data_IF_348407075096
#
_entry.id   IF_348407075096
#
_cell.length_a   1.000
_cell.length_b   1.000
_cell.length_c   1.000
_cell.angle_alpha   90.00
_cell.angle_beta   90.00
_cell.angle_gamma   90.00
#
_symmetry.space_group_name_H-M   'P 1'
#
loop_
_entity.id
_entity.type
_entity.pdbx_description
1 polymer ?
#
# COMPACT_ATOMS: atom_id res chain seq x y z
N UNK A 1 1.61 -14.29 5.45
CA UNK A 1 1.92 -12.83 4.70
C UNK A 1 3.56 -13.29 3.60
N UNK A 2 3.16 -12.48 2.80
CA UNK A 2 4.35 -12.80 2.13
C UNK A 2 5.81 -11.95 2.44
N UNK A 3 7.24 -12.65 2.86
CA UNK A 3 8.29 -13.05 3.24
C UNK A 3 8.80 -11.20 2.43
N UNK A 4 8.68 -10.44 3.21
CA UNK A 4 8.84 -8.77 2.35
C UNK A 4 10.12 -8.76 2.69
N UNK A 5 11.41 -8.92 1.73
CA UNK A 5 12.79 -7.87 2.27
C UNK A 5 13.04 -6.70 1.93
N UNK A 6 12.05 -5.79 1.36
CA UNK A 6 12.31 -4.76 1.71
C UNK A 6 11.25 -3.69 2.30
N UNK A 7 11.47 -2.83 2.23
CA UNK A 7 10.33 -1.49 3.29
C UNK A 7 9.92 -0.71 2.31
N UNK A 8 8.61 -0.47 2.40
CA UNK A 8 8.01 1.08 1.86
C UNK A 8 7.46 1.37 2.95
N UNK A 9 7.21 2.39 3.88
CA UNK A 9 7.00 3.04 4.49
C UNK A 9 5.62 3.24 4.32
N UNK A 10 5.10 2.49 5.11
CA UNK A 10 3.18 2.42 4.80
C UNK A 10 2.76 3.66 4.90
N UNK A 11 3.40 4.42 5.72
CA UNK A 11 3.00 6.36 5.86
C UNK A 11 2.93 7.36 3.83
N UNK A 12 3.82 6.15 3.20
CA UNK A 12 3.98 6.64 1.57
C UNK A 12 3.55 6.09 0.54
N UNK A 13 2.43 5.30 1.33
CA UNK A 13 1.76 4.08 0.25
C UNK A 13 0.58 5.07 -0.17
N UNK A 14 -0.11 6.23 0.07
CA UNK A 14 -0.86 7.23 -0.12
C UNK A 14 -0.09 7.95 -2.03
N UNK A 15 1.27 8.11 -1.54
CA UNK A 15 1.93 8.71 -2.25
C UNK A 15 2.54 8.14 -3.88
N UNK A 16 2.76 6.38 -3.40
CA UNK A 16 2.74 5.69 -4.64
C UNK A 16 1.24 5.60 -4.93
N UNK A 17 0.42 5.61 -4.50
CA UNK A 17 -1.05 5.06 -4.88
C UNK A 17 -1.21 6.18 -5.50
N UNK A 18 -1.29 7.02 -5.38
CA UNK A 18 -1.34 8.54 -5.99
C UNK A 18 -0.64 8.77 -7.65
N UNK A 19 0.94 8.15 -7.02
CA UNK A 19 1.75 8.23 -8.11
C UNK A 19 2.79 9.79 -8.14
N UNK A 20 2.35 10.37 -6.66
CA UNK A 20 3.71 11.44 -6.37
C UNK A 20 5.13 10.93 -5.85
N UNK A 21 5.01 9.63 -5.84
CA UNK A 21 6.07 8.67 -5.26
C UNK A 21 7.13 7.32 -6.22
N UNK A 22 8.02 7.74 -6.44
CA UNK A 22 8.55 6.50 -7.11
C UNK A 22 8.81 5.36 -5.85
N UNK A 23 8.03 4.32 -5.60
CA UNK A 23 8.38 3.30 -4.60
C UNK A 23 9.63 2.34 -5.00
N UNK A 24 10.38 2.17 -6.43
CA UNK A 24 11.89 2.02 -6.55
C UNK A 24 12.61 2.46 -6.39
N UNK A 25 12.54 3.96 -5.90
CA UNK A 25 13.66 4.75 -5.64
C UNK A 25 14.18 4.81 -3.60
N UNK A 26 12.72 4.64 -2.69
CA UNK A 26 12.97 4.92 -1.54
C UNK A 26 12.11 3.34 -0.84
N UNK A 27 12.64 2.51 -2.08
CA UNK A 27 12.42 1.14 -0.76
C UNK A 27 14.06 1.06 -0.55
N UNK A 28 13.43 0.70 0.97
CA UNK A 28 15.17 0.46 1.72
C UNK A 28 14.56 -0.95 2.21
N UNK A 29 15.81 -1.68 1.87
CA UNK A 29 16.54 -2.72 2.02
C UNK A 29 16.67 -3.44 3.27
N UNK A 30 16.12 -4.31 4.03
CA UNK A 30 15.90 -4.45 5.63
C UNK A 30 17.64 -5.00 5.95
N UNK A 31 18.27 -5.86 5.12
CA UNK A 31 19.44 -6.52 5.26
C UNK A 31 19.90 -5.52 5.39
N UNK A 32 20.83 -4.83 4.60
CA UNK A 32 21.49 -3.55 4.14
C UNK A 32 21.19 -2.25 5.25
N UNK A 33 19.87 -1.69 5.79
CA UNK A 33 19.72 -1.21 6.70
C UNK A 33 19.97 -1.97 8.25
N UNK A 34 19.77 -2.70 8.66
CA UNK A 34 20.12 -3.73 9.34
C UNK A 34 21.88 -4.08 9.80
N UNK A 35 22.64 -3.61 8.27
CA UNK A 35 24.17 -3.48 8.96
C UNK A 35 24.16 -2.18 8.82
N UNK A 36 23.85 -1.24 8.90
CA UNK A 36 23.76 0.28 8.91
C UNK A 36 23.82 0.79 10.11
N UNK A 37 22.45 0.09 10.87
CA UNK A 37 22.08 0.26 12.13
C UNK A 37 22.59 -0.28 13.04
N UNK A 38 23.23 -1.10 13.17
CA UNK A 38 23.32 -2.10 14.15
C UNK A 38 22.80 -3.45 14.25
N UNK A 39 21.30 -3.58 14.40
CA UNK A 39 20.57 -4.26 14.27
C UNK A 39 20.95 -5.66 13.48
N UNK A 40 20.18 -6.79 13.60
CA UNK A 40 20.00 -8.17 13.09
C UNK A 40 18.48 -8.22 12.55
N UNK A 41 18.27 -8.18 11.19
CA UNK A 41 17.18 -8.67 10.60
C UNK A 41 17.22 -10.26 9.92
N UNK A 42 15.97 -10.83 10.52
CA UNK A 42 15.33 -12.42 10.30
C UNK A 42 14.35 -12.51 9.60
N UNK A 43 14.65 -13.11 7.97
CA UNK A 43 13.15 -13.09 7.58
C UNK A 43 12.43 -14.34 7.86
N UNK A 44 11.08 -13.90 8.35
CA UNK A 44 10.60 -14.87 8.47
C UNK A 44 9.10 -14.60 9.18
N UNK A 45 8.35 -15.77 10.05
CA UNK A 45 6.94 -15.17 10.09
C UNK A 45 6.72 -15.77 11.19
N UNK A 46 6.54 -14.80 12.22
CA UNK A 46 6.12 -15.13 14.01
C UNK A 46 4.87 -16.27 13.61
N UNK A 47 5.39 -17.20 14.75
CA UNK A 47 4.56 -18.34 14.97
C UNK A 47 4.04 -18.72 16.31
N UNK A 48 4.66 -18.59 17.42
CA UNK A 48 4.55 -18.17 18.47
C UNK A 48 5.35 -17.52 19.60
N UNK A 49 4.77 -17.52 20.22
CA UNK A 49 5.78 -16.74 21.58
C UNK A 49 6.20 -17.53 23.09
N UNK A 50 7.07 -18.25 23.53
CA UNK A 50 7.33 -18.63 25.03
C UNK A 50 7.68 -17.94 25.25
N UNK A 51 6.73 -17.07 26.51
CA UNK A 51 6.89 -16.15 27.79
C UNK A 51 7.83 -16.83 28.73
N UNK A 52 7.54 -18.02 29.05
CA UNK A 52 8.60 -18.55 29.86
C UNK A 52 10.07 -18.35 29.90
N UNK A 53 10.15 -18.91 28.95
CA UNK A 53 11.87 -18.80 28.02
C UNK A 53 12.02 -17.51 27.65
N UNK A 54 11.43 -16.51 27.64
CA UNK A 54 11.32 -15.29 26.24
C UNK A 54 11.95 -15.40 24.84
N UNK A 55 11.17 -16.63 24.55
CA UNK A 55 11.76 -17.00 22.72
C UNK A 55 10.82 -16.28 21.79
N UNK A 56 10.85 -15.97 20.68
CA UNK A 56 10.42 -15.85 19.74
C UNK A 56 10.42 -17.09 18.65
N UNK A 57 9.36 -17.61 18.07
CA UNK A 57 9.49 -19.03 17.69
C UNK A 57 9.41 -18.62 16.11
N UNK A 58 10.24 -19.05 15.08
CA UNK A 58 10.19 -18.26 14.02
C UNK A 58 9.78 -19.48 13.02
N UNK A 59 8.67 -19.41 12.42
CA UNK A 59 8.00 -20.47 10.97
C UNK A 59 9.31 -21.08 10.26
N UNK A 60 9.58 -21.71 10.19
CA UNK A 60 10.30 -22.31 8.76
C UNK A 60 10.19 -21.79 7.67
N UNK A 61 11.00 -21.15 7.09
CA UNK A 61 10.95 -20.84 5.87
C UNK A 61 11.25 -21.70 4.19
N UNK A 62 10.17 -21.94 3.37
CA UNK A 62 10.15 -22.39 2.31
C UNK A 62 10.64 -21.74 0.79
N UNK A 63 10.79 -22.55 -0.54
CA UNK A 63 11.12 -22.29 -1.85
C UNK A 63 9.84 -21.64 -2.28
N UNK A 64 9.68 -21.79 -3.32
CA UNK A 64 9.02 -21.97 -4.26
C UNK A 64 8.41 -23.43 -4.72
N UNK A 65 8.75 -23.98 -4.57
CA UNK A 65 8.35 -25.73 -4.39
C UNK A 65 7.96 -26.44 -2.54
N UNK A 66 8.12 -25.64 -2.26
CA UNK A 66 7.48 -26.32 -0.71
C UNK A 66 8.40 -26.32 0.11
N UNK A 67 9.84 -26.54 -0.31
CA UNK A 67 10.64 -26.85 0.26
C UNK A 67 11.40 -26.26 1.16
N UNK A 68 12.03 -26.81 2.51
CA UNK A 68 12.30 -26.04 3.66
C UNK A 68 13.99 -25.87 3.19
N UNK A 69 14.00 -24.10 3.56
CA UNK A 69 15.43 -22.94 3.53
C UNK A 69 15.66 -22.67 4.59
N UNK A 70 15.03 -22.66 5.27
CA UNK A 70 15.59 -22.35 6.75
C UNK A 70 14.37 -23.01 7.90
N UNK A 71 15.09 -24.21 8.49
CA UNK A 71 14.07 -24.60 9.99
C UNK A 71 13.55 -23.71 10.85
N UNK A 72 12.48 -24.26 11.31
CA UNK A 72 11.67 -23.12 12.56
C UNK A 72 13.20 -22.53 13.85
N UNK A 73 13.21 -21.78 14.06
CA UNK A 73 14.16 -21.63 14.63
C UNK A 73 13.58 -20.51 16.01
N UNK A 74 14.52 -20.16 16.93
CA UNK A 74 14.35 -19.93 18.48
C UNK A 74 15.31 -18.34 18.73
N UNK A 75 14.06 -17.40 18.80
CA UNK A 75 15.54 -16.18 18.85
C UNK A 75 14.74 -15.50 20.83
N UNK A 76 15.66 -15.47 21.10
CA UNK A 76 15.30 -15.27 23.04
C UNK A 76 15.39 -13.40 22.66
N UNK A 77 14.75 -13.16 23.28
CA UNK A 77 14.54 -11.84 24.32
C UNK A 77 14.91 -11.26 25.54
N UNK A 78 14.61 -10.27 25.54
CA UNK A 78 14.70 -9.59 27.03
C UNK A 78 13.74 -8.40 27.02
N UNK A 79 13.44 -7.77 26.11
CA UNK A 79 12.32 -7.19 25.81
C UNK A 79 11.78 -7.66 24.26
N UNK A 80 10.22 -7.47 24.18
CA UNK A 80 9.88 -7.81 22.87
C UNK A 80 8.46 -6.94 22.63
N UNK A 81 9.21 -6.64 21.68
CA UNK A 81 7.41 -5.61 20.85
C UNK A 81 7.10 -6.00 19.74
N UNK A 82 5.76 -6.12 19.70
CA UNK A 82 4.80 -6.62 18.99
C UNK A 82 4.57 -5.47 17.45
N UNK A 83 5.23 -5.45 16.83
CA UNK A 83 5.03 -4.55 15.83
C UNK A 83 4.28 -5.42 14.04
N UNK A 84 3.64 -5.96 14.35
CA UNK A 84 3.04 -6.75 13.01
C UNK A 84 1.84 -6.38 12.15
N UNK A 85 1.82 -5.09 12.51
CA UNK A 85 0.95 -4.22 11.58
C UNK A 85 -0.51 -4.49 11.68
N UNK A 86 -1.17 -3.88 10.89
CA UNK A 86 -2.76 -3.99 11.04
C UNK A 86 -3.06 -4.33 9.61
N UNK A 87 -4.11 -5.32 9.50
CA UNK A 87 -5.12 -5.25 8.18
C UNK A 87 -6.84 -4.46 7.94
N UNK A 88 -6.91 -4.01 6.80
CA UNK A 88 -8.25 -3.57 6.46
C UNK A 88 -9.10 -4.49 7.10
N UNK A 89 -10.02 -4.62 7.89
CA UNK A 89 -11.44 -4.81 8.24
C UNK A 89 -12.67 -4.27 7.66
N UNK A 90 -13.18 -5.02 6.83
CA UNK A 90 -14.09 -5.04 6.08
C UNK A 90 -15.76 -5.09 7.05
N UNK A 91 -15.54 -4.93 8.41
CA UNK A 91 -16.78 -5.33 9.37
C UNK A 91 -17.94 -6.03 8.68
N UNK A 92 -17.64 -7.03 8.19
CA UNK A 92 -18.89 -8.05 7.22
C UNK A 92 -19.56 -7.12 6.46
N UNK A 93 -19.46 -6.37 6.04
CA UNK A 93 -20.11 -4.99 5.13
C UNK A 93 -20.25 -5.81 3.47
N UNK A 94 -21.49 -6.14 2.93
CA UNK A 94 -21.73 -6.92 1.94
C UNK A 94 -21.22 -5.93 0.79
N UNK A 95 -20.17 -6.45 -0.28
CA UNK A 95 -19.69 -6.00 -1.42
C UNK A 95 -18.38 -4.97 -1.18
N UNK A 96 -18.15 -5.43 -0.14
CA UNK A 96 -16.48 -4.73 0.21
C UNK A 96 -15.46 -5.29 -0.26
N UNK A 97 -15.48 -6.50 0.07
CA UNK A 97 -13.87 -7.58 -0.96
C UNK A 97 -14.47 -7.12 -2.19
N UNK A 98 -15.17 -7.33 -3.25
CA UNK A 98 -15.63 -7.23 -4.50
C UNK A 98 -15.21 -6.29 -5.41
N UNK A 99 -15.45 -5.35 -4.46
CA UNK A 99 -15.81 -3.92 -4.81
C UNK A 99 -14.63 -2.78 -4.57
N UNK A 100 -14.28 -2.94 -3.49
CA UNK A 100 -13.19 -1.93 -2.52
C UNK A 100 -11.55 -2.79 -2.80
N UNK A 101 -10.76 -1.80 -3.00
CA UNK A 101 -9.30 -1.96 -2.90
C UNK A 101 -8.86 -1.55 -1.56
N UNK A 102 -8.20 -2.59 -0.85
CA UNK A 102 -7.71 -2.08 0.52
C UNK A 102 -5.89 -1.93 0.13
N UNK A 103 -5.71 -0.40 1.06
CA UNK A 103 -4.52 0.11 0.55
C UNK A 103 -3.73 -0.37 1.61
N UNK A 104 -2.98 -1.60 1.73
CA UNK A 104 -2.39 -2.35 3.37
C UNK A 104 -0.73 -2.65 2.46
N UNK A 105 -0.62 -2.61 0.85
CA UNK A 105 1.10 -3.27 0.77
C UNK A 105 1.15 -2.14 -0.53
N UNK A 106 2.54 -1.95 -0.77
CA UNK A 106 3.19 -1.67 -2.12
C UNK A 106 2.35 -1.97 -3.46
N UNK A 107 2.13 -3.74 -3.56
CA UNK A 107 1.32 -3.95 -4.70
C UNK A 107 0.01 -3.54 -4.63
N UNK A 108 -0.47 -3.43 -3.90
CA UNK A 108 -2.01 -2.31 -3.37
C UNK A 108 -1.90 -1.01 -4.31
N UNK A 109 -1.14 -0.17 -3.68
CA UNK A 109 -0.76 1.22 -4.17
C UNK A 109 -0.65 0.92 -5.74
N UNK A 110 0.50 0.08 -6.12
CA UNK A 110 0.66 -0.48 -7.37
C UNK A 110 -0.26 -0.04 -8.22
N UNK A 111 -1.45 -1.47 -8.29
CA UNK A 111 -2.28 -1.99 -8.59
C UNK A 111 -3.21 -0.83 -8.49
N UNK A 112 -3.80 -0.07 -7.78
CA UNK A 112 -4.64 1.08 -7.63
C UNK A 112 -4.19 1.99 -8.37
N UNK A 113 -2.73 2.63 -8.52
CA UNK A 113 -1.96 3.46 -9.43
C UNK A 113 -2.39 3.26 -10.78
N UNK A 114 -2.45 1.99 -10.76
CA UNK A 114 -2.28 1.65 -12.31
C UNK A 114 -3.57 1.91 -12.77
N UNK A 115 -4.93 1.22 -12.21
CA UNK A 115 -6.54 1.41 -12.48
C UNK A 115 -6.50 3.04 -12.71
N UNK A 116 -6.30 3.59 -11.36
CA UNK A 116 -6.29 5.04 -11.67
C UNK A 116 -6.17 5.93 -13.08
N UNK A 117 -4.87 5.58 -13.31
CA UNK A 117 -4.46 6.36 -14.80
C UNK A 117 -4.93 5.71 -15.41
N UNK A 118 -5.67 4.24 -15.86
CA UNK A 118 -5.89 4.00 -17.18
C UNK A 118 -7.57 4.45 -17.07
N UNK A 119 -7.74 5.06 -15.63
CA UNK A 119 -9.79 5.84 -15.59
C UNK A 119 -9.18 7.19 -16.65
N UNK A 120 -8.03 7.83 -15.69
CA UNK A 120 -7.63 9.44 -16.53
C UNK A 120 -7.88 9.21 -17.76
N UNK A 121 -6.93 8.30 -18.17
CA UNK A 121 -6.68 8.04 -19.98
C UNK A 121 -7.83 8.09 -20.59
N UNK A 122 -8.58 6.61 -19.74
CA UNK A 122 -9.76 6.89 -20.69
C UNK A 122 -10.96 8.23 -20.89
N UNK A 123 -11.16 8.67 -19.86
CA UNK A 123 -11.62 10.44 -19.56
C UNK A 123 -11.05 11.09 -20.57
N UNK A 124 -9.63 11.63 -20.73
CA UNK A 124 -9.26 12.60 -21.51
C UNK A 124 -9.55 11.98 -23.01
N UNK A 125 -9.21 11.21 -23.36
CA UNK A 125 -9.77 10.52 -24.42
C UNK A 125 -10.75 10.85 -25.05
N UNK A 126 -11.76 10.80 -24.01
CA UNK A 126 -13.46 10.96 -24.42
C UNK A 126 -13.80 12.55 -24.38
N UNK A 127 -12.88 13.08 -23.38
CA UNK A 127 -13.01 14.63 -23.36
C UNK A 127 -12.26 15.42 -24.90
N UNK A 128 -11.16 14.68 -25.34
CA UNK A 128 -10.34 15.37 -26.34
C UNK A 128 -11.82 15.43 -27.68
N UNK A 129 -12.51 13.79 -27.97
CA UNK A 129 -13.43 13.86 -28.29
C UNK A 129 -14.76 14.84 -28.38
N UNK A 130 -15.29 14.73 -27.32
CA UNK A 130 -16.22 15.72 -26.82
C UNK A 130 -16.00 16.32 -25.60
N UNK A 131 -15.84 17.70 -26.05
CA UNK A 131 -15.45 18.69 -25.05
C UNK A 131 -16.25 19.33 -23.73
N UNK A 132 -17.28 18.62 -24.29
CA UNK A 132 -18.67 19.11 -23.49
C UNK A 132 -19.05 18.09 -22.49
N UNK A 133 -18.25 16.94 -23.07
CA UNK A 133 -18.75 15.62 -22.00
C UNK A 133 -18.48 15.89 -20.09
N UNK A 134 -19.56 15.31 -19.66
CA UNK A 134 -19.49 15.51 -18.04
C UNK A 134 -18.59 14.25 -17.81
N UNK A 135 -17.99 13.77 -18.66
CA UNK A 135 -17.19 12.69 -18.13
C UNK A 135 -16.26 13.14 -16.90
N UNK A 136 -16.24 12.23 -15.94
CA UNK A 136 -15.00 12.55 -14.33
C UNK A 136 -14.28 11.51 -14.44
N UNK A 137 -13.31 11.05 -13.73
CA UNK A 137 -12.88 10.35 -12.38
C UNK A 137 -14.05 10.65 -11.21
N UNK A 138 -14.57 9.07 -10.74
CA UNK A 138 -15.15 9.61 -9.29
C UNK A 138 -14.15 8.53 -8.49
N UNK A 139 -13.80 9.17 -7.47
CA UNK A 139 -12.62 8.08 -6.49
C UNK A 139 -13.26 7.95 -5.21
N UNK A 140 -14.28 7.29 -4.80
CA UNK A 140 -14.91 6.73 -3.10
C UNK A 140 -13.66 6.12 -2.56
N UNK A 141 -13.18 6.85 -1.30
CA UNK A 141 -12.56 6.62 -0.35
C UNK A 141 -13.05 6.41 1.13
N UNK A 142 -13.22 4.96 1.61
CA UNK A 142 -13.97 4.34 2.95
C UNK A 142 -13.07 4.67 4.19
N UNK A 143 -13.30 5.47 5.07
CA UNK A 143 -12.48 5.84 6.18
C UNK A 143 -12.44 7.53 6.16
N UNK A 144 -12.35 8.23 6.50
CA UNK A 144 -11.77 9.79 6.47
C UNK A 144 -10.73 9.90 7.79
N UNK A 145 -10.14 8.56 8.20
CA UNK A 145 -9.16 9.30 9.01
C UNK A 145 -7.61 9.86 8.32
N UNK A 146 -6.79 9.90 8.97
CA UNK A 146 -5.30 10.55 8.31
C UNK A 146 -4.77 9.80 7.27
N UNK A 147 -4.56 8.58 6.94
CA UNK A 147 -4.37 8.21 5.86
C UNK A 147 -5.87 8.56 4.45
N UNK A 148 -6.72 8.24 4.68
CA UNK A 148 -7.97 8.71 3.83
C UNK A 148 -7.79 10.13 3.61
N UNK A 149 -7.70 11.01 4.44
CA UNK A 149 -7.62 12.44 3.47
C UNK A 149 -6.20 13.02 2.95
N UNK A 150 -5.22 12.24 3.75
CA UNK A 150 -3.67 12.24 3.10
C UNK A 150 -4.47 11.67 1.14
N UNK A 151 -4.41 10.57 1.56
CA UNK A 151 -5.04 10.41 -0.25
C UNK A 151 -5.88 10.53 -1.07
N UNK A 152 -6.38 11.25 -0.21
CA UNK A 152 -7.56 12.36 -1.22
C UNK A 152 -6.85 13.40 -1.70
N UNK A 153 -6.09 14.20 -0.58
CA UNK A 153 -5.20 15.46 -1.09
C UNK A 153 -4.17 14.73 -1.89
N UNK A 154 -3.12 13.77 -2.07
CA UNK A 154 -2.62 13.55 -3.09
C UNK A 154 -2.57 12.95 -4.53
N UNK A 155 -4.42 12.44 -4.52
CA UNK A 155 -5.12 12.52 -5.76
C UNK A 155 -5.25 13.40 -6.14
N UNK A 156 -5.74 14.38 -5.80
CA UNK A 156 -5.79 16.23 -6.52
C UNK A 156 -4.33 16.39 -6.81
N UNK A 157 -3.61 16.84 -6.38
CA UNK A 157 -2.46 16.81 -6.17
C UNK A 157 -1.15 16.19 -7.84
N UNK A 158 -1.76 14.93 -7.89
CA UNK A 158 -1.44 13.59 -8.94
C UNK A 158 -1.86 14.90 -10.00
N UNK A 159 -3.46 14.29 -9.67
CA UNK A 159 -4.44 15.06 -11.00
C UNK A 159 -3.79 16.24 -11.83
N UNK A 160 -3.62 17.25 -10.96
CA UNK A 160 -2.97 18.64 -11.08
C UNK A 160 -1.99 18.78 -11.91
N UNK A 161 -0.79 17.75 -12.13
CA UNK A 161 0.19 17.19 -12.85
C UNK A 161 -0.22 16.59 -13.56
N UNK A 162 -0.90 16.27 -14.33
CA UNK A 162 -1.32 14.92 -15.36
C UNK A 162 -1.20 15.73 -16.65
N UNK A 163 -1.27 17.15 -16.60
CA UNK A 163 -1.39 17.53 -17.61
C UNK A 163 0.01 17.63 -18.31
N UNK A 164 1.05 17.70 -17.20
CA UNK A 164 2.48 18.09 -17.84
C UNK A 164 2.86 16.56 -18.21
N UNK A 165 2.26 15.14 -18.25
CA UNK A 165 2.47 13.89 -18.53
C UNK A 165 1.55 13.67 -19.83
N UNK A 166 0.77 14.72 -20.94
CA UNK A 166 0.50 14.72 -21.96
C UNK A 166 -0.98 13.99 -21.58
N UNK A 167 -1.72 14.27 -20.79
CA UNK A 167 -3.18 14.16 -20.82
C UNK A 167 -3.82 15.74 -20.72
N UNK A 168 -3.55 16.35 -21.40
CA UNK A 168 -3.87 17.99 -21.73
C UNK A 168 -5.38 18.50 -21.61
N UNK A 169 -6.06 17.40 -21.80
CA UNK A 169 -7.50 17.76 -21.38
C UNK A 169 -8.48 17.43 -20.22
N UNK A 170 -6.88 16.23 -18.98
CA UNK A 170 -7.88 16.26 -17.91
C UNK A 170 -6.66 16.76 -16.59
N UNK A 171 -7.50 17.70 -15.85
CA UNK A 171 -7.11 18.34 -14.82
C UNK A 171 -8.05 17.82 -13.28
N UNK A 172 -8.23 18.65 -12.29
CA UNK A 172 -8.39 18.29 -11.16
C UNK A 172 -9.65 18.53 -11.18
N UNK A 173 -10.56 19.15 -12.09
CA UNK A 173 -12.22 19.39 -11.98
C UNK A 173 -12.02 18.62 -12.77
N UNK A 174 -11.62 17.61 -13.58
CA UNK A 174 -12.23 16.23 -13.67
C UNK A 174 -12.00 14.94 -12.62
N UNK A 175 -11.90 15.10 -11.93
CA UNK A 175 -11.00 14.67 -10.36
C UNK A 175 -12.78 14.70 -9.67
N UNK A 176 -12.96 14.01 -8.93
CA UNK A 176 -13.66 13.96 -7.81
C UNK A 176 -13.68 12.99 -7.00
N UNK A 177 -12.99 13.12 -5.77
CA UNK A 177 -12.92 12.24 -4.57
C UNK A 177 -14.34 12.31 -3.29
N UNK A 178 -14.53 11.40 -3.10
CA UNK A 178 -15.83 11.29 -1.99
C UNK A 178 -14.94 10.19 -0.97
N UNK A 179 -14.63 11.19 0.32
CA UNK A 179 -14.35 10.55 1.64
C UNK A 179 -15.99 10.26 2.40
N UNK A 180 -15.84 8.64 2.90
CA UNK A 180 -17.06 8.22 3.30
C UNK A 180 -16.70 7.51 5.08
N UNK A 181 -17.46 7.83 5.98
CA UNK A 181 -17.02 7.80 7.17
C UNK A 181 -18.09 7.43 7.77
N UNK A 182 -18.16 6.36 9.03
CA UNK A 182 -19.09 5.82 9.68
C UNK A 182 -18.87 7.00 11.15
N UNK A 183 -19.17 8.17 11.14
CA UNK A 183 -19.56 8.68 12.70
C UNK A 183 -20.43 8.25 13.25
#
# INVERSE_FOLDING_TARGET
RENIRTLVWNTLLQEVAAGSLEANLDEVVYSAHAQRCGYRFFLGSLMDIDRDRREVIVAPLLDEDGQELIGEHRIRYDYLVIAVGSVSNDFGVTGVKQNCMALESRRDADAFRSRLLNHCLKTSRRLSVDPSSDDMVRVGIVGAGATGVELAAELYNAASSLGNYGLDVFDESRLKVTLIDAS
#
